data_IF_178015970173
#
_entry.id   IF_178015970173
#
_cell.length_a   1.000
_cell.length_b   1.000
_cell.length_c   1.000
_cell.angle_alpha   90.00
_cell.angle_beta   90.00
_cell.angle_gamma   90.00
#
_symmetry.space_group_name_H-M   'P 1'
#
loop_
_entity.id
_entity.type
_entity.pdbx_description
1 polymer ?
#
# COMPACT_ATOMS: atom_id res chain seq x y z
N UNK A 1 -53.22 -43.28 52.70
CA UNK A 1 -53.25 -43.27 51.53
C UNK A 1 -53.12 -41.99 50.91
N UNK A 2 -53.58 -40.71 51.41
CA UNK A 2 -53.47 -38.97 51.27
C UNK A 2 -52.11 -38.55 50.91
N UNK A 3 -51.13 -38.81 51.84
CA UNK A 3 -49.59 -38.45 51.85
C UNK A 3 -48.81 -38.53 51.00
N UNK A 4 -49.22 -39.80 50.05
CA UNK A 4 -47.98 -40.42 48.63
C UNK A 4 -48.91 -39.20 47.58
N UNK A 5 -50.06 -38.80 47.92
CA UNK A 5 -50.42 -38.11 46.20
C UNK A 5 -50.13 -36.47 46.45
N UNK A 6 -49.64 -36.17 47.48
CA UNK A 6 -49.01 -34.64 47.50
C UNK A 6 -47.10 -34.28 47.51
N UNK A 7 -46.47 -35.56 48.04
CA UNK A 7 -45.30 -35.76 47.69
C UNK A 7 -44.77 -35.82 45.90
N UNK A 8 -45.80 -36.57 45.33
CA UNK A 8 -45.88 -36.18 44.05
C UNK A 8 -45.94 -35.28 42.77
N UNK A 9 -46.88 -34.65 43.47
CA UNK A 9 -47.47 -33.36 42.21
C UNK A 9 -46.42 -32.33 43.09
N UNK A 10 -45.33 -32.17 44.29
CA UNK A 10 -44.68 -31.30 45.14
C UNK A 10 -43.42 -31.52 43.42
N UNK A 11 -43.44 -32.68 43.85
CA UNK A 11 -41.54 -33.19 42.88
C UNK A 11 -42.42 -33.33 41.15
N UNK A 12 -42.56 -33.07 41.08
CA UNK A 12 -43.71 -32.64 39.36
C UNK A 12 -43.40 -30.85 39.17
N UNK A 13 -43.71 -30.16 40.05
CA UNK A 13 -43.67 -28.98 40.04
C UNK A 13 -42.15 -28.18 40.16
N UNK A 14 -41.74 -29.01 41.12
CA UNK A 14 -40.12 -28.26 40.82
C UNK A 14 -39.07 -28.75 39.77
N UNK A 15 -39.46 -29.50 39.33
CA UNK A 15 -38.79 -30.66 37.89
C UNK A 15 -39.36 -29.19 36.59
N UNK A 16 -40.38 -29.10 36.55
CA UNK A 16 -41.11 -28.16 35.55
C UNK A 16 -40.43 -26.93 35.61
N UNK A 17 -40.47 -26.45 37.10
CA UNK A 17 -39.42 -24.96 36.80
C UNK A 17 -38.39 -24.78 37.20
N UNK A 18 -37.58 -25.91 36.98
CA UNK A 18 -35.83 -25.88 36.58
C UNK A 18 -35.82 -25.86 35.26
N UNK A 19 -36.85 -26.77 34.66
CA UNK A 19 -36.65 -26.74 32.80
C UNK A 19 -37.12 -25.53 32.31
N UNK A 20 -37.51 -24.84 33.20
CA UNK A 20 -38.05 -23.47 32.56
C UNK A 20 -37.05 -22.68 32.56
N UNK A 21 -36.34 -22.54 33.74
CA UNK A 21 -35.35 -21.52 34.15
C UNK A 21 -34.35 -22.01 33.20
N UNK A 22 -34.15 -23.14 33.14
CA UNK A 22 -32.88 -23.46 32.08
C UNK A 22 -33.18 -22.94 30.68
N UNK A 23 -34.19 -23.29 30.32
CA UNK A 23 -34.57 -22.67 28.84
C UNK A 23 -34.65 -21.22 28.92
N UNK A 24 -35.32 -20.59 29.47
CA UNK A 24 -34.63 -18.86 30.21
C UNK A 24 -33.63 -18.60 29.71
N UNK A 25 -32.70 -18.76 30.58
CA UNK A 25 -31.55 -18.47 30.31
C UNK A 25 -30.54 -18.75 29.44
N UNK A 26 -30.99 -19.80 28.95
CA UNK A 26 -30.56 -20.39 27.12
C UNK A 26 -30.64 -19.68 26.28
N UNK A 27 -32.46 -18.91 26.18
CA UNK A 27 -32.54 -17.81 25.38
C UNK A 27 -32.03 -16.60 25.50
N UNK A 28 -31.85 -16.24 26.46
CA UNK A 28 -30.99 -14.98 27.19
C UNK A 28 -29.50 -14.68 26.25
N UNK A 29 -28.83 -15.91 26.40
CA UNK A 29 -27.80 -16.26 25.85
C UNK A 29 -27.51 -16.26 24.75
N UNK A 30 -28.30 -16.88 24.26
CA UNK A 30 -28.25 -16.98 22.55
C UNK A 30 -28.64 -15.48 22.30
N UNK A 31 -29.21 -14.81 22.59
CA UNK A 31 -29.97 -13.68 21.90
C UNK A 31 -28.59 -12.61 22.23
N UNK A 32 -27.94 -12.72 23.65
CA UNK A 32 -26.96 -11.50 24.28
C UNK A 32 -25.70 -12.06 22.92
N UNK A 33 -25.72 -13.57 22.43
CA UNK A 33 -24.00 -13.58 21.85
C UNK A 33 -24.75 -13.18 20.45
N UNK A 34 -25.83 -13.68 19.49
CA UNK A 34 -26.48 -12.82 18.80
C UNK A 34 -26.16 -11.31 18.69
N UNK A 35 -26.45 -10.48 19.65
CA UNK A 35 -26.11 -9.03 19.36
C UNK A 35 -24.77 -8.92 19.67
N UNK A 36 -24.04 -8.92 20.73
CA UNK A 36 -22.45 -8.94 20.56
C UNK A 36 -21.93 -9.36 19.13
N UNK A 37 -21.94 -10.31 18.29
CA UNK A 37 -21.64 -10.87 17.04
C UNK A 37 -21.99 -9.67 16.20
N UNK A 38 -23.23 -9.55 16.37
CA UNK A 38 -23.86 -8.08 15.30
C UNK A 38 -23.40 -7.04 15.56
N UNK A 39 -23.25 -6.42 16.86
CA UNK A 39 -22.34 -5.31 17.11
C UNK A 39 -20.94 -5.12 16.63
N UNK A 40 -20.15 -6.53 16.78
CA UNK A 40 -18.39 -6.57 16.38
C UNK A 40 -18.61 -6.79 14.84
N UNK A 41 -19.59 -7.17 13.87
CA UNK A 41 -19.83 -7.40 12.92
C UNK A 41 -19.94 -5.59 12.07
N UNK A 42 -20.93 -4.74 12.63
CA UNK A 42 -21.06 -3.79 12.24
C UNK A 42 -19.90 -2.58 12.49
N UNK A 43 -19.10 -2.82 13.63
CA UNK A 43 -17.97 -2.21 13.76
C UNK A 43 -17.00 -2.37 12.56
N UNK A 44 -17.07 -3.56 12.71
CA UNK A 44 -15.87 -4.54 11.57
C UNK A 44 -16.32 -3.97 10.11
N UNK A 45 -17.33 -3.94 9.70
CA UNK A 45 -17.68 -2.98 8.61
C UNK A 45 -17.66 -1.35 8.50
N UNK A 46 -17.66 -0.70 9.41
CA UNK A 46 -17.91 0.45 9.50
C UNK A 46 -16.20 1.00 9.75
N UNK A 47 -15.34 0.34 10.28
CA UNK A 47 -13.75 0.59 10.34
C UNK A 47 -13.36 0.30 8.99
N UNK A 48 -14.07 -0.95 8.16
CA UNK A 48 -13.28 -1.08 7.07
C UNK A 48 -14.22 -0.02 5.68
N UNK A 49 -15.28 0.50 6.01
CA UNK A 49 -15.81 1.96 4.86
C UNK A 49 -14.95 3.12 5.35
N UNK A 50 -14.88 3.57 6.68
CA UNK A 50 -14.18 4.47 6.41
C UNK A 50 -12.68 4.40 6.25
N UNK A 51 -11.96 3.17 6.51
CA UNK A 51 -10.52 3.34 5.59
C UNK A 51 -10.59 3.17 4.29
N UNK A 52 -11.78 2.51 3.53
CA UNK A 52 -11.81 2.95 2.13
C UNK A 52 -12.16 4.20 1.96
N UNK A 53 -12.74 5.36 2.84
CA UNK A 53 -13.30 6.84 2.90
C UNK A 53 -12.26 8.03 2.10
N UNK A 54 -11.55 7.33 3.49
CA UNK A 54 -10.38 8.13 3.63
C UNK A 54 -8.96 8.09 2.80
N UNK A 55 -9.37 6.51 2.10
CA UNK A 55 -7.65 6.43 0.87
C UNK A 55 -8.58 6.70 -0.18
N UNK A 56 -10.14 6.86 -0.46
CA UNK A 56 -10.39 7.43 -1.70
C UNK A 56 -10.24 9.02 -2.29
N UNK A 57 -9.62 9.46 -1.35
CA UNK A 57 -8.84 10.54 -1.56
C UNK A 57 -7.77 10.57 -1.73
N UNK A 58 -6.78 9.62 -2.04
CA UNK A 58 -5.30 10.17 -2.16
C UNK A 58 -5.32 9.86 -3.95
N UNK A 59 -4.09 9.98 -4.05
CA UNK A 59 -3.82 10.41 -5.53
C UNK A 59 -3.10 8.40 -5.68
N UNK A 60 -3.06 7.82 -4.75
CA UNK A 60 -2.57 6.07 -5.08
C UNK A 60 -4.10 5.52 -4.98
N UNK A 61 -4.74 5.81 -4.41
CA UNK A 61 -6.49 5.27 -4.12
C UNK A 61 -6.68 5.51 -5.62
N UNK A 62 -6.76 6.70 -5.91
CA UNK A 62 -7.12 7.65 -7.59
C UNK A 62 -6.70 6.05 -8.64
N UNK A 63 -5.34 6.29 -8.47
CA UNK A 63 -4.34 5.28 -9.67
C UNK A 63 -5.27 3.86 -9.46
N UNK A 64 -5.18 2.99 -8.14
CA UNK A 64 -5.40 1.65 -8.25
C UNK A 64 -6.84 1.66 -8.77
N UNK A 65 -8.19 2.12 -8.22
CA UNK A 65 -9.44 2.05 -8.67
C UNK A 65 -9.62 2.61 -10.43
N UNK A 66 -8.75 3.53 -10.67
CA UNK A 66 -8.84 4.02 -12.16
C UNK A 66 -8.21 2.94 -12.98
N UNK A 67 -7.59 1.86 -12.68
CA UNK A 67 -6.84 1.04 -13.67
C UNK A 67 -7.12 -0.67 -13.07
N UNK A 68 -7.80 -1.14 -13.99
CA UNK A 68 -7.71 -2.40 -14.27
C UNK A 68 -6.35 -3.36 -13.84
N UNK A 69 -6.30 -4.29 -12.90
CA UNK A 69 -5.23 -5.20 -12.75
C UNK A 69 -4.94 -6.25 -13.69
N UNK A 70 -3.97 -6.50 -14.02
CA UNK A 70 -4.09 -7.70 -15.17
C UNK A 70 -3.02 -8.80 -14.75
N UNK A 71 -2.64 -9.30 -15.14
CA UNK A 71 -1.41 -10.59 -15.35
C UNK A 71 -0.48 -10.45 -16.88
N UNK A 72 -1.43 -9.92 -17.88
CA UNK A 72 -0.44 -9.65 -19.07
C UNK A 72 0.77 -8.75 -19.02
N UNK A 73 1.81 -8.70 -19.66
CA UNK A 73 3.09 -8.39 -19.65
C UNK A 73 2.81 -6.69 -19.62
N UNK A 74 1.72 -6.04 -20.42
CA UNK A 74 1.73 -4.59 -20.69
C UNK A 74 0.48 -4.30 -19.38
N UNK A 75 0.86 -3.06 -18.25
CA UNK A 75 -0.50 -2.38 -17.77
C UNK A 75 -0.22 -2.56 -16.25
N UNK A 76 -1.68 -2.71 -15.75
CA UNK A 76 -1.20 -2.15 -14.37
C UNK A 76 -1.38 -3.34 -13.38
N UNK A 77 -0.18 -3.95 -12.46
CA UNK A 77 0.32 -5.20 -12.20
C UNK A 77 0.02 -4.87 -10.42
N UNK A 78 -0.24 -6.33 -9.94
CA UNK A 78 -0.13 -6.22 -8.29
C UNK A 78 1.04 -7.39 -8.03
N UNK A 79 1.78 -6.75 -7.33
CA UNK A 79 2.52 -7.52 -6.58
C UNK A 79 2.84 -7.63 -5.09
N UNK A 80 3.26 -7.94 -4.26
CA UNK A 80 3.62 -8.33 -3.06
C UNK A 80 3.82 -7.32 -2.00
N UNK A 81 4.66 -6.23 -2.54
CA UNK A 81 4.58 -5.30 -2.34
C UNK A 81 3.73 -4.20 -2.97
N UNK A 82 2.78 -3.98 -3.70
CA UNK A 82 1.95 -3.23 -4.34
C UNK A 82 1.51 -3.50 -5.16
N UNK A 83 1.73 -2.16 -6.50
CA UNK A 83 0.91 -2.35 -7.41
C UNK A 83 1.66 -1.49 -8.40
N UNK A 84 2.16 -1.57 -9.42
CA UNK A 84 3.45 -1.28 -10.60
C UNK A 84 3.14 -1.29 -11.86
N UNK A 85 2.98 -0.52 -12.73
CA UNK A 85 2.96 -0.22 -14.56
C UNK A 85 4.23 -0.85 -15.03
N UNK A 86 3.74 -2.04 -15.82
CA UNK A 86 4.93 -2.69 -16.79
C UNK A 86 4.52 -2.36 -18.62
N UNK A 87 5.54 -2.29 -19.07
CA UNK A 87 5.38 -2.35 -20.36
C UNK A 87 5.14 -1.25 -21.07
N UNK A 88 4.11 -1.23 -22.53
CA UNK A 88 3.78 -0.15 -22.73
C UNK A 88 2.41 0.40 -22.41
N UNK A 89 2.74 1.23 -21.84
CA UNK A 89 0.91 1.36 -20.86
C UNK A 89 0.87 3.50 -21.40
N UNK A 90 0.06 3.71 -22.12
CA UNK A 90 -0.48 4.73 -22.06
C UNK A 90 -0.94 5.76 -21.42
N UNK A 91 -1.78 5.65 -20.49
CA UNK A 91 -2.56 5.79 -19.34
C UNK A 91 -1.68 5.98 -17.71
N UNK A 92 -0.69 5.97 -17.59
CA UNK A 92 0.42 5.59 -16.55
C UNK A 92 1.27 7.65 -16.02
N UNK A 93 0.07 8.10 -16.55
CA UNK A 93 0.80 9.85 -16.20
C UNK A 93 -0.18 10.51 -15.04
N UNK A 94 0.84 11.07 -14.03
CA UNK A 94 -0.21 11.83 -13.58
C UNK A 94 0.88 13.66 -13.52
N UNK A 95 -0.14 14.84 -13.65
CA UNK A 95 0.42 15.84 -13.96
C UNK A 95 0.69 16.83 -12.22
N UNK A 96 1.70 16.73 -11.76
CA UNK A 96 1.99 17.32 -10.58
C UNK A 96 2.68 18.93 -10.88
N UNK A 97 1.84 20.12 -10.29
CA UNK A 97 2.41 20.92 -10.67
C UNK A 97 2.32 21.44 -11.83
N UNK A 98 1.97 21.17 -12.50
CA UNK A 98 2.13 21.46 -14.27
C UNK A 98 3.04 20.51 -14.86
N UNK A 99 3.85 19.87 -13.88
CA UNK A 99 5.05 19.43 -14.88
C UNK A 99 4.12 17.46 -15.08
N UNK A 100 4.78 16.59 -15.77
CA UNK A 100 4.01 15.45 -16.55
C UNK A 100 5.44 14.23 -16.07
N UNK A 101 4.33 13.37 -15.02
CA UNK A 101 5.30 11.81 -14.59
C UNK A 101 4.63 10.97 -14.90
N UNK A 102 5.62 9.99 -15.09
CA UNK A 102 4.80 8.53 -15.36
C UNK A 102 4.90 7.44 -13.71
N UNK A 103 3.86 7.45 -12.91
CA UNK A 103 3.86 6.35 -12.33
C UNK A 103 4.57 5.14 -12.80
N UNK A 104 5.69 4.86 -11.74
CA UNK A 104 6.22 3.69 -11.50
C UNK A 104 5.37 2.48 -10.87
N UNK A 105 5.25 2.73 -9.36
CA UNK A 105 4.56 2.02 -8.76
C UNK A 105 3.53 2.59 -7.33
N UNK A 106 2.92 2.18 -7.01
CA UNK A 106 2.08 2.39 -5.83
C UNK A 106 2.41 1.18 -4.76
N UNK A 107 2.58 1.41 -3.75
CA UNK A 107 2.98 0.52 -2.48
C UNK A 107 1.81 0.34 -1.69
N UNK A 108 2.07 -0.59 -0.82
CA UNK A 108 1.19 -1.23 0.00
C UNK A 108 0.78 -0.10 1.06
N UNK A 109 1.68 1.27 1.74
CA UNK A 109 1.86 2.31 2.16
C UNK A 109 1.00 3.24 1.08
N UNK A 110 0.38 3.21 0.52
CA UNK A 110 0.16 4.10 -0.04
C UNK A 110 0.75 5.51 -0.87
N UNK A 111 1.96 4.95 -1.16
CA UNK A 111 2.88 6.33 -1.26
C UNK A 111 2.98 5.90 -2.96
N UNK A 112 3.53 6.92 -3.91
CA UNK A 112 3.28 6.79 -5.33
C UNK A 112 4.62 7.17 -5.85
N UNK A 113 5.55 6.43 -6.34
CA UNK A 113 6.92 6.22 -7.14
C UNK A 113 6.43 7.05 -7.96
N UNK A 114 6.77 7.95 -8.76
CA UNK A 114 6.54 8.61 -10.11
C UNK A 114 8.59 8.76 -10.55
N UNK A 115 8.11 9.13 -12.31
CA UNK A 115 9.45 9.48 -12.99
C UNK A 115 8.86 10.33 -13.78
N UNK A 116 10.01 11.59 -13.83
CA UNK A 116 9.80 12.41 -14.36
C UNK A 116 9.26 12.09 -16.49
N UNK A 117 9.14 12.62 -16.89
CA UNK A 117 7.92 12.46 -18.47
C UNK A 117 9.49 13.56 -18.84
N UNK A 118 10.86 13.25 -19.18
CA UNK A 118 11.87 13.97 -20.10
C UNK A 118 12.70 14.36 -19.22
N UNK A 119 13.96 15.05 -19.95
CA UNK A 119 15.18 14.88 -19.50
C UNK A 119 14.81 16.31 -18.60
N UNK A 120 15.81 16.37 -17.54
CA UNK A 120 15.93 17.61 -16.58
C UNK A 120 17.64 18.20 -16.29
N UNK A 121 18.23 17.70 -16.87
CA UNK A 121 19.52 18.05 -17.47
C UNK A 121 20.40 16.83 -17.10
N UNK A 122 21.99 16.74 -17.80
CA UNK A 122 23.15 16.22 -17.69
C UNK A 122 23.90 16.62 -16.69
N UNK A 123 24.51 15.36 -16.01
CA UNK A 123 24.71 15.52 -14.79
C UNK A 123 26.37 14.88 -14.96
N UNK A 124 27.49 14.61 -14.91
CA UNK A 124 28.84 13.70 -14.54
C UNK A 124 28.62 12.94 -13.25
N UNK A 125 28.57 11.65 -13.37
CA UNK A 125 28.49 10.66 -12.34
C UNK A 125 29.18 11.56 -10.99
N UNK A 126 30.41 11.22 -11.38
CA UNK A 126 31.59 12.05 -10.36
C UNK A 126 32.38 10.41 -10.38
N UNK A 127 33.82 10.62 -9.64
CA UNK A 127 34.51 9.43 -9.17
C UNK A 127 34.04 8.11 -8.27
N UNK A 128 33.11 8.22 -7.76
CA UNK A 128 32.77 7.75 -6.91
C UNK A 128 31.77 6.56 -6.95
N UNK A 129 31.87 5.04 -6.52
CA UNK A 129 30.83 4.16 -7.35
C UNK A 129 29.44 4.14 -6.96
N UNK A 130 29.64 5.00 -5.56
CA UNK A 130 28.39 4.93 -4.97
C UNK A 130 27.46 6.05 -5.09
N UNK A 131 26.36 5.88 -5.49
CA UNK A 131 25.26 6.72 -6.05
C UNK A 131 25.08 8.14 -5.05
N UNK A 132 25.05 7.67 -3.09
CA UNK A 132 25.41 8.70 -1.97
C UNK A 132 26.54 9.68 -2.06
N UNK A 133 27.91 9.52 -2.82
CA UNK A 133 28.60 10.12 -3.07
C UNK A 133 29.09 10.38 -4.34
N UNK A 134 27.89 10.55 -5.11
CA UNK A 134 27.74 10.76 -6.68
C UNK A 134 27.37 12.02 -6.69
N UNK A 135 27.91 12.97 -7.72
CA UNK A 135 27.50 14.63 -8.09
C UNK A 135 25.85 14.51 -8.52
N UNK A 136 25.53 12.80 -9.28
CA UNK A 136 23.73 13.20 -9.38
C UNK A 136 23.43 13.15 -8.41
N UNK A 137 23.79 12.81 -7.42
CA UNK A 137 23.02 12.33 -5.42
C UNK A 137 22.90 13.80 -5.28
N UNK A 138 23.95 14.56 -5.15
CA UNK A 138 24.52 15.92 -4.55
C UNK A 138 23.62 17.27 -5.60
N UNK A 139 23.18 16.58 -6.48
CA UNK A 139 22.50 17.65 -7.58
C UNK A 139 21.18 17.43 -7.35
N UNK A 140 20.37 16.35 -6.84
CA UNK A 140 19.02 16.04 -7.27
C UNK A 140 18.31 16.38 -5.62
N UNK A 141 19.50 16.11 -4.41
CA UNK A 141 19.05 16.31 -3.04
C UNK A 141 19.92 17.14 -2.33
N UNK A 142 20.99 18.19 -2.56
CA UNK A 142 21.68 18.76 -1.82
C UNK A 142 20.97 20.36 -2.39
N UNK A 143 20.65 21.11 -0.96
CA UNK A 143 20.66 22.74 -1.32
C UNK A 143 21.63 23.64 -1.53
N UNK A 144 22.71 23.02 -0.86
CA UNK A 144 23.38 23.97 -1.00
C UNK A 144 25.04 24.48 -1.73
N UNK A 145 24.51 23.35 -2.94
CA UNK A 145 25.96 23.69 -4.00
C UNK A 145 25.23 24.99 -4.97
N UNK A 146 25.88 25.88 -5.42
CA UNK A 146 25.23 26.88 -6.53
C UNK A 146 25.02 26.04 -7.98
N UNK A 147 24.03 26.39 -7.95
CA UNK A 147 23.04 26.26 -9.20
C UNK A 147 22.09 24.28 -9.06
N UNK A 148 22.20 24.13 -7.74
CA UNK A 148 22.25 22.74 -7.47
C UNK A 148 20.10 22.41 -7.30
N UNK A 149 20.48 21.17 -7.19
CA UNK A 149 19.05 20.66 -6.77
C UNK A 149 18.15 21.04 -7.78
N UNK A 150 17.22 19.98 -8.42
CA UNK A 150 16.20 19.77 -8.84
C UNK A 150 15.03 20.06 -7.35
N UNK A 151 15.13 19.81 -6.81
CA UNK A 151 14.26 19.83 -5.44
C UNK A 151 14.24 21.04 -5.31
N UNK A 152 15.56 22.03 -5.04
CA UNK A 152 15.13 24.07 -4.33
C UNK A 152 14.81 24.30 -5.56
N UNK A 153 14.93 24.07 -7.01
CA UNK A 153 13.91 25.25 -8.02
C UNK A 153 12.57 24.08 -8.53
N UNK A 154 12.92 23.20 -7.54
CA UNK A 154 10.77 22.62 -7.73
C UNK A 154 9.99 23.74 -6.95
N UNK A 155 9.03 23.56 -7.29
CA UNK A 155 7.48 24.41 -7.20
C UNK A 155 7.78 24.61 -5.27
N UNK A 156 7.47 25.81 -4.76
CA UNK A 156 7.49 25.89 -3.59
C UNK A 156 6.44 24.63 -2.88
N UNK A 157 6.70 24.70 -1.75
CA UNK A 157 5.21 23.35 -1.55
C UNK A 157 5.90 22.07 -1.60
N UNK A 158 6.46 21.77 -2.41
CA UNK A 158 6.38 20.26 -3.20
C UNK A 158 6.80 19.48 -2.51
N UNK A 159 7.66 19.80 -1.18
CA UNK A 159 8.06 18.83 -0.06
C UNK A 159 7.28 18.26 0.77
N UNK A 160 6.17 19.16 0.97
CA UNK A 160 5.18 18.87 1.84
C UNK A 160 4.47 17.49 0.99
N UNK A 161 4.47 17.05 0.10
CA UNK A 161 3.79 16.37 -0.79
C UNK A 161 4.92 14.75 -0.94
N UNK A 162 6.09 14.99 -1.28
CA UNK A 162 7.18 14.29 -0.90
C UNK A 162 7.74 13.26 0.52
N UNK A 163 7.94 12.35 0.06
CA UNK A 163 8.33 11.50 1.12
C UNK A 163 9.54 11.08 0.66
N UNK A 164 10.65 11.15 1.60
CA UNK A 164 12.01 10.32 1.98
C UNK A 164 12.27 8.73 1.88
N UNK A 165 12.69 8.50 0.85
CA UNK A 165 13.10 7.08 0.54
C UNK A 165 14.34 6.67 0.53
N UNK A 166 14.56 5.53 0.82
CA UNK A 166 15.99 4.50 0.73
C UNK A 166 16.19 3.65 -0.22
N UNK A 167 17.32 3.57 -0.89
CA UNK A 167 17.31 2.77 -2.25
C UNK A 167 18.21 1.55 -2.39
N UNK A 168 18.11 0.87 -2.81
CA UNK A 168 18.80 -0.40 -3.28
C UNK A 168 20.02 -0.03 -3.63
N UNK A 169 21.25 -0.45 -3.01
CA UNK A 169 22.67 -0.10 -3.48
C UNK A 169 22.86 -2.14 -3.95
N UNK A 170 22.13 -2.43 -4.66
CA UNK A 170 22.34 -3.81 -4.94
C UNK A 170 22.93 -4.75 -6.26
N UNK A 171 23.38 -5.68 -6.36
CA UNK A 171 24.05 -6.50 -7.36
C UNK A 171 22.79 -7.19 -8.45
N UNK A 172 22.72 -6.75 -9.67
CA UNK A 172 21.89 -7.74 -10.45
C UNK A 172 22.72 -8.62 -11.08
N UNK A 173 21.45 -9.99 -11.09
CA UNK A 173 22.08 -11.22 -11.20
C UNK A 173 21.06 -12.37 -12.07
N UNK A 174 20.81 -12.46 -13.26
CA UNK A 174 20.21 -13.20 -13.79
C UNK A 174 18.55 -12.42 -13.68
N UNK A 175 18.76 -11.26 -13.55
CA UNK A 175 17.18 -10.31 -13.41
C UNK A 175 17.27 -10.31 -12.11
N UNK A 176 17.35 -10.37 -11.29
CA UNK A 176 17.36 -10.25 -9.56
C UNK A 176 17.96 -9.75 -9.11
N UNK A 177 17.49 -8.55 -8.30
CA UNK A 177 18.20 -7.56 -7.93
C UNK A 177 18.77 -8.36 -6.47
N UNK A 178 19.47 -8.32 -5.80
CA UNK A 178 19.73 -8.49 -4.67
C UNK A 178 19.77 -7.45 -3.99
N UNK A 179 19.30 -6.63 -3.06
CA UNK A 179 19.27 -5.71 -2.09
C UNK A 179 19.43 -6.14 -0.69
N UNK A 180 21.12 -6.25 -0.64
CA UNK A 180 21.50 -6.30 1.05
C UNK A 180 20.72 -5.36 2.25
N UNK A 181 21.08 -4.34 1.68
CA UNK A 181 20.82 -3.14 2.32
C UNK A 181 20.24 -2.06 1.47
N UNK A 182 19.43 -1.16 2.23
CA UNK A 182 18.96 0.03 1.61
C UNK A 182 19.29 1.01 2.67
N UNK A 183 19.84 1.70 1.51
CA UNK A 183 20.63 2.95 2.32
C UNK A 183 20.01 4.30 1.24
N UNK A 184 20.16 5.39 2.69
CA UNK A 184 19.85 7.13 1.78
C UNK A 184 18.78 7.46 2.53
N UNK A 185 18.38 8.50 2.39
CA UNK A 185 16.85 9.05 2.69
C UNK A 185 16.84 10.46 2.21
N UNK A 186 16.98 10.40 0.64
CA UNK A 186 16.48 11.28 -0.49
C UNK A 186 14.91 11.27 -0.72
N UNK A 187 14.91 12.33 -1.16
CA UNK A 187 13.30 12.72 -1.76
C UNK A 187 13.76 12.54 -3.81
N UNK A 188 14.88 12.23 -4.02
CA UNK A 188 15.12 12.11 -5.76
C UNK A 188 16.30 10.84 -5.23
N UNK A 189 15.26 10.09 -6.58
CA UNK A 189 17.08 9.34 -7.28
C UNK A 189 17.39 9.51 -8.69
N UNK A 190 18.22 8.65 -9.33
CA UNK A 190 18.00 7.70 -10.49
C UNK A 190 16.83 6.52 -10.26
N UNK A 191 16.62 6.39 -11.78
CA UNK A 191 16.02 4.84 -11.89
C UNK A 191 16.90 3.58 -10.98
N UNK A 192 16.05 3.11 -10.41
CA UNK A 192 16.55 2.08 -9.53
C UNK A 192 16.80 0.84 -10.86
N UNK A 193 17.18 0.00 -10.72
CA UNK A 193 17.43 -1.67 -11.90
C UNK A 193 16.15 -2.43 -11.49
N UNK A 194 15.74 -2.49 -10.17
CA UNK A 194 14.39 -3.25 -9.93
C UNK A 194 13.19 -2.26 -10.42
N UNK A 195 12.75 -1.25 -10.35
CA UNK A 195 12.06 -0.57 -11.25
C UNK A 195 11.95 -0.26 -12.86
N UNK A 196 13.30 -0.99 -13.63
CA UNK A 196 13.63 -0.55 -14.61
C UNK A 196 13.38 -2.69 -15.08
N UNK A 197 13.29 -3.52 -14.65
CA UNK A 197 13.46 -4.58 -14.49
C UNK A 197 11.51 -4.72 -14.65
N UNK A 198 10.85 -4.33 -13.39
CA UNK A 198 9.57 -4.39 -13.58
C UNK A 198 8.29 -3.38 -14.65
N UNK A 199 9.26 -2.43 -14.92
CA UNK A 199 8.72 -1.52 -15.77
C UNK A 199 8.72 -1.75 -17.37
N UNK A 200 9.91 -2.90 -17.73
CA UNK A 200 10.39 -3.84 -18.94
C UNK A 200 9.04 -4.86 -19.32
N UNK A 201 8.34 -5.37 -18.59
CA UNK A 201 7.14 -6.37 -18.88
C UNK A 201 8.50 -7.53 -19.40
N UNK A 202 8.01 -8.72 -19.72
CA UNK A 202 8.82 -9.98 -20.31
C UNK A 202 9.34 -9.63 -21.22
N UNK A 203 8.69 -8.51 -22.38
CA UNK A 203 9.69 -8.32 -23.39
C UNK A 203 10.86 -7.43 -23.64
N UNK A 204 11.88 -7.95 -23.38
CA UNK A 204 12.78 -7.08 -23.47
C UNK A 204 13.01 -6.30 -25.22
N UNK A 205 12.90 -4.73 -24.80
CA UNK A 205 13.10 -3.76 -25.42
C UNK A 205 14.43 -4.03 -26.33
N UNK A 206 15.53 -4.52 -25.84
CA UNK A 206 16.75 -5.02 -26.09
C UNK A 206 16.89 -6.00 -27.03
N UNK A 207 15.71 -6.50 -27.54
CA UNK A 207 16.21 -7.71 -28.57
C UNK A 207 15.79 -6.72 -29.78
N UNK A 208 15.68 -5.67 -30.05
CA UNK A 208 15.45 -5.48 -31.80
C UNK A 208 16.99 -4.63 -32.11
#
# INVERSE_FOLDING_TARGET
>A
MSVKKNKKKKEKHIVGTKELIFDIVSVVLIICLGVYFGYRSILYYTKETNKKKVEANTLASAIINNNKITTEDNGFRKSEDGYYFSGLVENNYVKVFNRLYRVIEVTNANEVKIIANGNHGVMIYGDSKKYQESNINLWLNKSSVENSGIYENSIPGVEKLLKKFSYCEGTLKNDKVSCKNKKGNSYFSILEIEDYIRARGKKSFLNN
#
